data_IF_579185057365
#
_entry.id   IF_579185057365
#
_cell.length_a   1.000
_cell.length_b   1.000
_cell.length_c   1.000
_cell.angle_alpha   90.00
_cell.angle_beta   90.00
_cell.angle_gamma   90.00
#
_symmetry.space_group_name_H-M   'P 1'
#
loop_
_entity.id
_entity.type
_entity.pdbx_description
1 polymer ?
#
# COMPACT_ATOMS: atom_id res chain seq x y z
N UNK A 1 22.24 -26.24 63.68
CA UNK A 1 20.74 -26.83 64.19
C UNK A 1 19.86 -26.48 62.88
N UNK A 2 19.17 -27.79 62.16
CA UNK A 2 18.11 -26.88 61.65
C UNK A 2 17.79 -25.86 60.82
N UNK A 3 18.33 -25.86 59.42
CA UNK A 3 17.42 -26.71 58.27
C UNK A 3 15.90 -26.33 58.23
N UNK A 4 15.43 -25.76 57.83
CA UNK A 4 14.13 -25.74 56.65
C UNK A 4 13.81 -24.61 55.95
N UNK A 5 13.48 -25.08 54.36
CA UNK A 5 12.70 -24.63 53.01
C UNK A 5 11.66 -25.40 52.64
N UNK A 6 10.70 -25.20 51.83
CA UNK A 6 10.06 -24.09 51.88
C UNK A 6 8.46 -24.80 51.47
N UNK A 7 7.78 -24.13 51.78
CA UNK A 7 6.15 -24.52 50.69
C UNK A 7 5.58 -23.60 49.50
N UNK A 8 5.67 -24.64 48.58
CA UNK A 8 4.98 -24.55 47.52
C UNK A 8 3.59 -24.20 47.30
N UNK A 9 2.62 -23.56 47.24
CA UNK A 9 1.13 -23.38 47.05
C UNK A 9 0.67 -23.57 45.07
N UNK A 10 1.06 -24.51 44.73
CA UNK A 10 0.48 -24.69 42.82
C UNK A 10 -0.68 -25.24 43.17
N UNK A 11 -2.05 -24.50 43.03
CA UNK A 11 -3.12 -25.52 43.04
C UNK A 11 -3.09 -26.58 41.36
N UNK A 12 -3.93 -28.14 41.82
CA UNK A 12 -3.96 -29.00 41.03
C UNK A 12 -4.52 -28.98 39.69
N UNK A 13 -3.92 -29.43 38.99
CA UNK A 13 -4.78 -29.74 37.35
C UNK A 13 -5.70 -30.91 37.91
N UNK A 14 -7.03 -30.77 37.49
CA UNK A 14 -7.94 -31.71 37.48
C UNK A 14 -8.40 -32.02 35.76
N UNK A 15 -7.92 -33.33 35.51
CA UNK A 15 -8.66 -34.04 34.61
C UNK A 15 -9.39 -35.19 35.12
N UNK A 16 -10.84 -35.19 34.23
CA UNK A 16 -11.20 -36.85 33.87
C UNK A 16 -11.89 -37.15 33.09
N UNK A 17 -11.53 -37.91 32.52
CA UNK A 17 -11.68 -38.94 31.00
C UNK A 17 -13.43 -38.96 30.98
N UNK A 18 -13.93 -39.35 29.66
CA UNK A 18 -14.30 -40.32 28.71
C UNK A 18 -15.61 -40.65 29.32
N UNK A 19 -16.38 -41.26 28.64
CA UNK A 19 -17.23 -42.12 28.57
C UNK A 19 -18.95 -41.69 27.40
N UNK A 20 -18.93 -41.68 26.31
CA UNK A 20 -18.90 -42.56 24.93
C UNK A 20 -21.06 -43.12 24.55
N UNK A 21 -20.78 -43.61 23.71
CA UNK A 21 -22.09 -43.90 22.41
C UNK A 21 -23.76 -43.10 22.77
N UNK A 22 -23.90 -42.55 21.36
CA UNK A 22 -23.93 -43.75 20.59
C UNK A 22 -24.78 -43.49 19.18
N UNK A 23 -24.82 -43.46 17.76
CA UNK A 23 -25.32 -44.58 16.80
C UNK A 23 -26.52 -43.10 16.15
N UNK A 24 -26.30 -43.11 14.93
CA UNK A 24 -27.30 -42.45 13.87
C UNK A 24 -26.87 -42.34 12.45
N UNK A 25 -26.73 -43.72 11.58
CA UNK A 25 -27.30 -43.57 10.53
C UNK A 25 -28.11 -43.08 9.63
N UNK A 26 -27.76 -42.49 8.63
CA UNK A 26 -29.02 -42.61 7.34
C UNK A 26 -28.80 -42.10 5.86
N UNK A 27 -28.29 -42.73 5.22
CA UNK A 27 -27.93 -42.66 3.56
C UNK A 27 -29.28 -42.26 2.95
N UNK A 28 -29.16 -41.40 2.15
CA UNK A 28 -29.65 -41.42 0.75
C UNK A 28 -29.01 -40.90 -0.78
N UNK A 29 -28.95 -41.63 -1.74
CA UNK A 29 -28.28 -41.06 -3.00
C UNK A 29 -29.32 -41.18 -3.65
N UNK A 30 -29.23 -40.21 -4.52
CA UNK A 30 -29.46 -40.08 -6.32
C UNK A 30 -30.54 -39.87 -6.56
N UNK A 31 -31.15 -38.96 -7.86
CA UNK A 31 -30.36 -39.40 -8.66
C UNK A 31 -30.45 -37.97 -9.82
N UNK A 32 -29.52 -38.36 -10.71
CA UNK A 32 -28.95 -37.11 -12.05
C UNK A 32 -30.07 -37.31 -13.41
N UNK A 33 -30.38 -36.56 -13.95
CA UNK A 33 -31.24 -36.34 -14.72
C UNK A 33 -30.99 -35.47 -15.52
N UNK A 34 -30.21 -35.65 -17.37
CA UNK A 34 -30.01 -35.08 -18.03
C UNK A 34 -30.95 -34.88 -19.16
N UNK A 35 -31.78 -33.69 -19.45
CA UNK A 35 -32.07 -33.62 -21.27
C UNK A 35 -32.61 -32.34 -21.27
N UNK A 36 -32.31 -31.66 -22.69
CA UNK A 36 -32.83 -30.81 -23.51
C UNK A 36 -33.72 -29.62 -23.34
N UNK A 37 -32.66 -28.39 -23.92
CA UNK A 37 -32.85 -27.67 -25.07
C UNK A 37 -34.72 -27.50 -25.88
N UNK A 38 -35.21 -26.20 -25.48
CA UNK A 38 -36.30 -25.76 -26.42
C UNK A 38 -35.75 -24.23 -27.06
N UNK A 39 -35.79 -23.88 -28.03
CA UNK A 39 -36.33 -22.55 -28.91
C UNK A 39 -37.15 -22.58 -28.79
N UNK A 40 -37.83 -21.29 -28.64
CA UNK A 40 -39.56 -20.37 -29.33
C UNK A 40 -38.75 -19.35 -28.56
N UNK A 41 -39.03 -18.28 -29.71
CA UNK A 41 -39.35 -16.93 -30.01
C UNK A 41 -40.73 -16.30 -30.30
N UNK A 42 -40.48 -14.57 -30.04
CA UNK A 42 -41.89 -14.05 -30.66
C UNK A 42 -42.97 -13.79 -29.89
N UNK A 43 -43.60 -13.38 -29.51
CA UNK A 43 -43.66 -11.92 -29.80
C UNK A 43 -43.96 -10.37 -28.73
N UNK A 44 -43.52 -9.38 -28.45
CA UNK A 44 -44.14 -8.05 -28.69
C UNK A 44 -44.94 -7.65 -27.19
N UNK A 45 -43.97 -6.73 -26.57
CA UNK A 45 -44.62 -5.33 -26.45
C UNK A 45 -44.12 -4.24 -25.23
N UNK A 46 -43.48 -3.26 -24.81
CA UNK A 46 -43.84 -2.34 -24.27
C UNK A 46 -43.85 -2.47 -22.97
N UNK A 47 -42.35 -1.71 -22.28
CA UNK A 47 -42.44 -0.62 -20.90
C UNK A 47 -41.13 -0.99 -20.28
N UNK A 48 -40.24 0.72 -20.53
CA UNK A 48 -39.75 0.68 -19.26
C UNK A 48 -40.60 1.21 -17.98
N UNK A 49 -39.73 0.94 -17.05
CA UNK A 49 -40.03 1.24 -15.87
C UNK A 49 -38.96 0.82 -14.59
N UNK A 50 -37.80 1.66 -14.40
CA UNK A 50 -36.71 1.52 -13.15
C UNK A 50 -37.63 0.78 -11.97
N UNK A 51 -36.81 -0.29 -11.98
CA UNK A 51 -36.59 -0.91 -10.50
C UNK A 51 -35.77 -1.39 -10.17
N UNK A 52 -34.83 -1.28 -9.09
CA UNK A 52 -34.84 -0.52 -7.60
C UNK A 52 -33.96 -0.82 -6.77
N UNK A 53 -33.40 -0.12 -5.86
CA UNK A 53 -32.20 -0.24 -5.24
C UNK A 53 -32.45 -1.32 -4.07
N UNK A 54 -31.47 -2.33 -4.56
CA UNK A 54 -31.03 -3.20 -3.39
C UNK A 54 -29.96 -3.24 -2.81
N UNK A 55 -29.85 -2.11 -1.79
CA UNK A 55 -28.82 -2.37 -0.80
C UNK A 55 -28.30 -3.33 0.47
N UNK A 56 -27.70 -4.39 -0.54
CA UNK A 56 -27.55 -5.91 0.19
C UNK A 56 -26.12 -5.33 0.80
N UNK A 57 -26.16 -5.13 1.84
CA UNK A 57 -24.93 -5.27 2.94
C UNK A 57 -24.47 -7.14 2.79
N UNK A 58 -23.87 -7.40 1.49
CA UNK A 58 -23.32 -8.51 1.84
C UNK A 58 -21.58 -8.61 1.71
N UNK A 59 -20.96 -9.50 2.77
CA UNK A 59 -19.17 -9.43 2.89
C UNK A 59 -19.63 -10.69 2.18
N UNK A 60 -19.42 -10.34 0.76
CA UNK A 60 -19.27 -10.91 -0.62
C UNK A 60 -18.00 -10.45 -1.09
N UNK A 61 -16.69 -11.54 -0.44
CA UNK A 61 -15.59 -11.48 -0.86
C UNK A 61 -15.32 -11.28 -2.49
N UNK A 62 -15.52 -10.11 -3.07
CA UNK A 62 -16.24 -9.92 -4.30
C UNK A 62 -15.53 -10.28 -5.28
N UNK A 63 -16.19 -11.20 -6.25
CA UNK A 63 -15.46 -11.99 -7.41
C UNK A 63 -14.82 -10.49 -7.98
N UNK A 64 -13.71 -9.82 -8.44
CA UNK A 64 -13.03 -8.48 -8.92
C UNK A 64 -13.28 -9.13 -10.35
N UNK A 65 -14.19 -8.48 -11.36
CA UNK A 65 -14.47 -8.47 -12.37
C UNK A 65 -13.17 -8.63 -13.26
N UNK A 66 -12.26 -8.98 -14.16
CA UNK A 66 -10.83 -9.02 -14.28
C UNK A 66 -10.21 -7.64 -15.19
N UNK A 67 -11.64 -6.85 -15.04
CA UNK A 67 -11.39 -5.70 -16.01
C UNK A 67 -10.93 -4.18 -15.06
N UNK A 68 -11.49 -4.48 -13.66
CA UNK A 68 -11.36 -3.94 -12.87
C UNK A 68 -9.83 -3.86 -11.72
N UNK A 69 -9.89 -2.57 -11.20
CA UNK A 69 -8.93 -2.57 -10.13
C UNK A 69 -9.93 -3.41 -8.80
N UNK A 70 -8.79 -3.97 -7.75
CA UNK A 70 -9.68 -4.22 -6.46
C UNK A 70 -9.75 -2.83 -5.54
N UNK A 71 -10.71 -3.12 -4.49
CA UNK A 71 -11.19 -2.12 -3.65
C UNK A 71 -11.22 -2.70 -2.15
N UNK A 72 -11.07 -2.37 -1.01
CA UNK A 72 -11.01 -2.88 0.47
C UNK A 72 -9.73 -2.68 1.29
N UNK A 73 -9.03 -2.52 0.40
CA UNK A 73 -7.45 -2.47 1.27
C UNK A 73 -6.62 -3.78 1.23
N UNK A 74 -5.90 -3.96 2.04
CA UNK A 74 -4.85 -5.03 1.42
C UNK A 74 -5.42 -6.62 2.43
N UNK A 75 -6.75 -6.49 2.73
CA UNK A 75 -7.36 -7.84 2.69
C UNK A 75 -8.14 -8.57 1.57
N UNK A 76 -7.90 -7.53 0.59
CA UNK A 76 -8.37 -8.04 -0.72
C UNK A 76 -7.68 -8.71 -1.76
N UNK A 77 -5.78 -9.07 -1.14
CA UNK A 77 -5.24 -9.52 -1.72
C UNK A 77 -5.27 -11.15 -1.44
N UNK A 78 -6.43 -11.65 -2.27
CA UNK A 78 -6.45 -13.06 -2.04
C UNK A 78 -5.64 -13.82 -2.86
N UNK A 79 -4.78 -13.33 -4.10
CA UNK A 79 -3.94 -13.95 -4.72
C UNK A 79 -2.39 -13.63 -4.43
N UNK A 80 -2.39 -13.21 -3.32
CA UNK A 80 -0.77 -12.61 -2.92
C UNK A 80 0.20 -13.52 -2.55
N UNK A 81 0.02 -14.89 -2.67
CA UNK A 81 1.02 -15.76 -2.22
C UNK A 81 1.23 -16.36 -3.88
N UNK A 82 0.55 -16.09 -4.53
CA UNK A 82 0.54 -16.73 -6.34
C UNK A 82 0.81 -15.00 -6.92
N UNK A 83 1.45 -14.20 -6.81
CA UNK A 83 1.92 -13.13 -7.38
C UNK A 83 3.01 -13.45 -8.07
N UNK A 84 3.75 -13.24 -9.29
CA UNK A 84 4.88 -13.11 -10.22
C UNK A 84 5.96 -12.56 -9.47
N UNK A 85 7.03 -13.52 -9.20
CA UNK A 85 8.63 -12.42 -8.95
C UNK A 85 8.85 -11.28 -10.00
N UNK A 86 8.86 -10.02 -9.91
CA UNK A 86 8.66 -9.33 -10.99
C UNK A 86 10.48 -8.66 -10.99
N UNK A 87 11.01 -9.54 -10.57
CA UNK A 87 12.77 -9.40 -11.06
C UNK A 87 13.21 -10.87 -11.52
N UNK A 88 12.40 -12.06 -11.27
CA UNK A 88 12.42 -12.70 -11.63
C UNK A 88 13.80 -13.47 -13.36
N UNK A 89 13.22 -12.35 -14.18
CA UNK A 89 14.38 -12.05 -15.25
C UNK A 89 15.39 -11.75 -15.20
N UNK A 90 15.92 -11.24 -13.71
CA UNK A 90 17.04 -10.65 -13.33
C UNK A 90 17.02 -8.99 -12.97
N UNK A 91 18.18 -8.41 -13.36
CA UNK A 91 18.16 -7.15 -12.75
C UNK A 91 18.39 -5.95 -14.67
N UNK A 92 18.22 -7.04 -15.65
CA UNK A 92 17.74 -6.46 -17.08
C UNK A 92 19.35 -5.82 -17.10
N UNK A 93 19.21 -4.26 -18.52
CA UNK A 93 20.28 -3.94 -18.10
C UNK A 93 20.80 -2.25 -17.73
N UNK A 94 19.04 -2.20 -16.90
CA UNK A 94 19.13 -1.16 -16.58
C UNK A 94 19.51 -1.20 -14.61
N UNK A 95 20.37 -0.41 -14.39
CA UNK A 95 21.44 -0.16 -13.04
C UNK A 95 21.98 1.19 -12.68
N UNK A 96 20.71 1.99 -12.45
CA UNK A 96 20.98 3.44 -12.10
C UNK A 96 20.61 3.27 -10.81
N UNK A 97 22.15 4.51 -10.20
CA UNK A 97 21.73 4.98 -8.83
C UNK A 97 20.31 5.65 -8.33
N UNK A 98 20.12 5.09 -7.37
CA UNK A 98 18.65 5.72 -7.12
C UNK A 98 19.65 6.73 -6.56
N UNK A 99 19.08 8.26 -6.86
CA UNK A 99 19.67 9.77 -6.55
C UNK A 99 18.74 10.21 -5.46
N UNK A 100 19.17 11.03 -4.58
CA UNK A 100 18.71 11.40 -3.29
C UNK A 100 17.82 12.51 -3.93
N UNK A 101 16.64 12.73 -2.85
CA UNK A 101 15.33 13.55 -2.68
C UNK A 101 14.92 13.82 -1.62
N UNK A 102 14.23 14.62 -1.38
CA UNK A 102 14.11 15.79 -0.15
C UNK A 102 13.29 14.30 1.13
N UNK A 103 14.07 14.19 2.28
CA UNK A 103 12.81 13.46 2.93
C UNK A 103 11.42 13.90 3.27
N UNK A 104 11.75 15.14 3.10
CA UNK A 104 10.17 15.98 3.64
C UNK A 104 10.05 15.89 4.70
N UNK A 105 8.65 16.60 5.14
CA UNK A 105 8.15 17.16 6.74
C UNK A 105 7.20 15.81 7.23
N UNK A 106 7.00 14.61 6.60
CA UNK A 106 5.95 14.05 7.01
C UNK A 106 6.69 12.48 7.08
N UNK A 107 8.37 12.64 7.21
CA UNK A 107 9.25 11.31 7.91
C UNK A 107 8.31 11.45 9.40
N UNK A 108 7.98 9.87 9.74
CA UNK A 108 7.67 9.51 11.23
C UNK A 108 8.48 8.15 11.60
N UNK A 109 7.88 7.90 13.13
CA UNK A 109 8.32 6.76 13.41
C UNK A 109 8.09 5.65 12.64
N UNK A 110 8.40 4.74 12.45
CA UNK A 110 8.32 3.40 11.16
C UNK A 110 8.16 2.04 12.73
N UNK A 111 7.54 1.41 11.75
CA UNK A 111 7.07 0.42 12.24
C UNK A 111 7.44 -0.92 11.57
N UNK A 112 7.86 -1.89 11.85
CA UNK A 112 8.63 -3.50 12.07
C UNK A 112 7.46 -4.18 11.31
N UNK A 113 6.79 -4.46 9.93
CA UNK A 113 5.64 -4.76 9.32
C UNK A 113 5.63 -4.95 7.89
N UNK A 114 5.37 -5.76 7.67
CA UNK A 114 4.69 -5.99 5.81
C UNK A 114 3.42 -5.49 5.57
N UNK A 115 2.56 -5.85 6.05
CA UNK A 115 1.57 -5.18 5.87
C UNK A 115 1.31 -3.81 6.69
N UNK A 116 1.52 -2.32 5.76
CA UNK A 116 1.63 -1.40 6.54
C UNK A 116 0.20 -0.71 6.71
N UNK A 117 -1.25 -0.58 6.12
CA UNK A 117 -1.81 -0.19 5.72
C UNK A 117 -2.88 -0.18 7.18
N UNK A 118 -3.01 -0.86 8.04
CA UNK A 118 -3.64 -0.56 9.34
C UNK A 118 -5.04 -1.66 9.07
N UNK A 119 -4.99 -1.97 8.45
CA UNK A 119 -6.92 -2.40 7.94
C UNK A 119 -7.95 -0.68 7.01
N UNK A 120 -6.76 -0.12 6.42
CA UNK A 120 -7.44 1.24 5.86
C UNK A 120 -7.67 0.24 4.35
N UNK A 121 -8.94 1.26 3.85
CA UNK A 121 -9.41 0.80 2.67
C UNK A 121 -8.36 1.25 1.84
N UNK A 122 -8.57 1.21 0.44
CA UNK A 122 -7.61 1.41 -0.62
C UNK A 122 -7.74 0.40 -1.76
N UNK A 123 -6.96 1.00 -3.03
CA UNK A 123 -7.18 -0.39 -3.62
C UNK A 123 -5.52 -0.94 -3.13
N UNK A 124 -5.72 -2.10 -3.15
CA UNK A 124 -4.53 -2.92 -2.44
C UNK A 124 -3.51 -2.91 -3.57
N UNK A 125 -2.07 -2.67 -3.28
CA UNK A 125 -0.82 -2.87 -3.41
C UNK A 125 0.58 -3.62 -2.77
N UNK A 126 0.91 -4.90 -3.63
CA UNK A 126 1.87 -5.19 -3.03
C UNK A 126 3.47 -4.20 -3.71
N UNK A 127 3.65 -3.87 -2.92
CA UNK A 127 5.37 -3.38 -3.05
C UNK A 127 6.28 -4.19 -3.43
N UNK A 128 7.54 -4.10 -3.94
CA UNK A 128 8.44 -5.40 -4.56
C UNK A 128 10.00 -3.92 -4.62
N UNK A 129 11.24 -4.39 -3.89
CA UNK A 129 11.86 -3.79 -3.64
C UNK A 129 12.85 -4.97 -4.04
N UNK A 130 13.94 -4.74 -4.62
CA UNK A 130 15.07 -5.18 -5.13
C UNK A 130 16.54 -4.15 -5.11
N UNK A 131 17.14 -4.33 -3.76
CA UNK A 131 18.34 -3.79 -3.28
C UNK A 131 19.67 -4.38 -4.08
N UNK A 132 20.31 -3.58 -4.71
CA UNK A 132 21.91 -3.86 -5.49
C UNK A 132 22.67 -2.90 -5.05
N UNK A 133 24.03 -2.94 -4.97
CA UNK A 133 24.87 -2.19 -4.83
C UNK A 133 25.22 -2.04 -6.63
N UNK A 134 26.16 -1.05 -7.12
CA UNK A 134 26.39 -0.53 -8.60
C UNK A 134 27.50 -1.26 -9.34
N UNK A 135 27.62 -2.38 -9.01
CA UNK A 135 27.68 -3.95 -9.78
C UNK A 135 26.59 -4.59 -9.73
N UNK A 136 25.26 -4.12 -9.05
CA UNK A 136 24.25 -4.66 -9.64
C UNK A 136 24.06 -6.24 -8.86
N UNK A 137 25.17 -6.65 -7.38
CA UNK A 137 24.92 -7.34 -6.75
C UNK A 137 24.12 -7.14 -5.90
N UNK A 138 22.79 -7.91 -5.71
CA UNK A 138 22.12 -8.04 -4.38
C UNK A 138 22.86 -7.69 -3.23
N UNK A 139 22.19 -6.70 -2.04
CA UNK A 139 22.63 -6.43 -1.03
C UNK A 139 21.81 -7.29 0.37
N UNK A 140 21.71 -8.36 1.10
CA UNK A 140 21.28 -8.99 1.94
C UNK A 140 21.14 -8.05 3.27
N UNK A 141 20.24 -7.93 3.92
CA UNK A 141 20.20 -7.37 5.11
C UNK A 141 20.27 -5.76 5.16
N UNK A 142 20.22 -4.98 4.60
CA UNK A 142 19.84 -3.60 4.17
C UNK A 142 18.21 -3.97 4.91
N UNK A 143 18.24 -2.09 4.95
CA UNK A 143 16.56 -2.17 5.55
C UNK A 143 16.41 -0.93 4.65
N UNK A 144 15.27 -1.36 4.32
CA UNK A 144 14.28 -0.46 3.31
C UNK A 144 12.94 0.17 4.25
N UNK A 145 13.09 1.26 4.18
CA UNK A 145 11.59 2.46 4.67
C UNK A 145 10.66 2.93 3.95
N UNK A 146 9.39 2.94 4.06
CA UNK A 146 8.88 3.13 3.35
C UNK A 146 7.55 3.91 3.98
N UNK A 147 7.54 5.54 2.97
CA UNK A 147 5.96 5.89 4.01
C UNK A 147 5.24 6.86 2.81
N UNK A 148 4.16 7.06 2.54
CA UNK A 148 3.42 7.53 1.75
C UNK A 148 1.80 8.14 2.49
N UNK A 149 1.38 8.58 1.78
CA UNK A 149 0.34 9.63 1.83
C UNK A 149 -1.02 8.47 1.99
N UNK A 150 -2.08 8.58 2.58
CA UNK A 150 -3.24 7.46 2.21
C UNK A 150 -3.83 7.73 1.18
N UNK A 151 -5.35 7.67 0.77
CA UNK A 151 -6.17 7.49 -0.36
C UNK A 151 -6.85 9.13 -0.91
N UNK A 152 -6.79 9.40 0.71
CA UNK A 152 -7.35 11.17 0.98
C UNK A 152 -6.12 12.34 0.45
N UNK A 153 -4.87 11.88 0.77
CA UNK A 153 -3.77 12.53 0.78
C UNK A 153 -3.06 13.37 1.67
N UNK A 154 -3.85 12.45 3.11
CA UNK A 154 -3.23 12.64 4.50
C UNK A 154 -1.76 12.03 4.47
N UNK A 155 -1.23 12.13 5.49
CA UNK A 155 0.13 10.89 6.14
C UNK A 155 -0.45 11.10 7.67
N UNK A 156 0.07 9.88 8.38
CA UNK A 156 -0.03 9.31 10.00
C UNK A 156 1.00 10.02 10.47
N UNK A 157 1.11 9.89 11.84
CA UNK A 157 2.10 9.58 12.38
C UNK A 157 1.90 10.83 13.82
N UNK A 158 2.87 10.59 14.56
CA UNK A 158 2.70 11.57 15.84
C UNK A 158 3.87 12.34 15.55
N UNK A 159 4.91 12.45 15.15
CA UNK A 159 6.26 13.08 15.27
C UNK A 159 5.92 13.41 13.65
N UNK A 160 5.18 13.49 12.77
CA UNK A 160 5.26 14.15 11.11
C UNK A 160 4.55 15.36 11.51
N UNK A 161 5.37 16.53 10.76
CA UNK A 161 4.44 17.59 10.70
C UNK A 161 3.13 17.73 10.76
N UNK A 162 2.46 19.02 11.24
CA UNK A 162 1.17 18.96 11.63
C UNK A 162 0.40 19.54 10.39
N UNK A 163 1.48 19.76 9.47
CA UNK A 163 0.89 20.14 7.98
C UNK A 163 0.57 18.39 7.80
N UNK A 164 1.23 17.19 7.58
CA UNK A 164 0.99 15.98 6.90
C UNK A 164 -0.04 15.38 7.32
N UNK A 165 -0.55 15.88 8.64
CA UNK A 165 -1.64 15.22 9.28
C UNK A 165 -3.01 16.18 9.43
N UNK A 166 -2.87 17.65 8.69
CA UNK A 166 -3.60 18.15 9.04
C UNK A 166 -4.28 18.69 10.16
N UNK A 167 -3.36 18.64 11.30
CA UNK A 167 -4.03 18.72 12.64
C UNK A 167 -4.91 17.52 13.27
N UNK A 168 -5.32 16.34 12.54
CA UNK A 168 -5.98 15.37 12.55
C UNK A 168 -5.26 14.50 13.84
N UNK A 169 -6.43 14.08 14.66
CA UNK A 169 -5.72 13.23 15.88
C UNK A 169 -6.03 12.03 15.56
N UNK A 170 -7.05 11.91 15.07
CA UNK A 170 -6.41 10.09 14.34
C UNK A 170 -5.01 9.94 13.79
N UNK A 171 -5.28 11.00 12.68
CA UNK A 171 -3.85 10.66 11.77
C UNK A 171 -2.91 10.48 12.58
N UNK A 172 -2.37 11.44 13.69
CA UNK A 172 -1.41 11.96 14.08
C UNK A 172 -1.29 10.64 15.49
N UNK A 173 -2.36 10.08 15.99
CA UNK A 173 -2.66 8.91 16.58
C UNK A 173 -1.39 7.53 15.52
N UNK A 174 -2.29 7.40 14.52
CA UNK A 174 -2.28 6.36 13.70
C UNK A 174 -0.82 6.32 13.37
N UNK A 175 -0.19 4.90 12.54
CA UNK A 175 0.98 4.82 11.68
C UNK A 175 0.61 3.97 10.28
N UNK A 176 -0.58 4.18 10.08
CA UNK A 176 -0.36 3.57 8.38
C UNK A 176 0.05 4.25 7.72
N UNK A 177 0.24 3.07 6.52
CA UNK A 177 1.27 3.59 5.59
C UNK A 177 2.26 4.19 5.82
N UNK A 178 3.05 3.46 6.87
CA UNK A 178 4.74 3.52 7.17
C UNK A 178 4.95 2.06 7.50
N UNK A 179 6.31 1.66 6.75
CA UNK A 179 6.97 0.44 7.30
C UNK A 179 8.26 0.84 7.26
N UNK A 180 9.23 -0.36 7.93
CA UNK A 180 10.76 -0.80 7.61
C UNK A 180 10.79 -1.98 7.60
N UNK A 181 11.34 -2.82 6.35
CA UNK A 181 11.99 -3.89 6.43
C UNK A 181 13.45 -4.58 5.79
N UNK A 182 13.91 -5.24 6.21
CA UNK A 182 14.60 -6.03 5.72
C UNK A 182 15.30 -6.99 4.74
N UNK A 183 15.57 -6.78 3.68
CA UNK A 183 15.83 -7.42 2.69
C UNK A 183 16.18 -8.73 2.93
N UNK A 184 16.02 -9.76 1.89
CA UNK A 184 16.21 -11.46 2.34
C UNK A 184 17.69 -11.81 1.84
N UNK A 185 18.17 -13.05 1.96
CA UNK A 185 19.69 -13.43 0.88
C UNK A 185 19.50 -12.69 -0.37
N UNK A 186 18.88 -12.46 -1.07
CA UNK A 186 19.15 -12.44 -2.65
C UNK A 186 18.47 -10.86 -2.95
N UNK A 187 18.69 -10.04 -1.58
CA UNK A 187 18.55 -8.74 -1.48
C UNK A 187 16.73 -8.00 -1.74
N UNK A 188 15.56 -8.84 -1.51
CA UNK A 188 14.47 -8.20 -1.94
C UNK A 188 13.82 -8.39 -0.48
N UNK A 189 12.80 -7.32 -0.43
CA UNK A 189 11.89 -7.09 0.12
C UNK A 189 10.38 -6.76 -0.19
N UNK A 190 9.06 -6.96 0.37
CA UNK A 190 7.95 -6.79 0.19
C UNK A 190 7.36 -6.08 0.98
N UNK A 191 6.53 -5.17 0.87
CA UNK A 191 5.19 -4.42 1.57
C UNK A 191 3.86 -4.80 0.95
N UNK A 192 2.80 -4.78 1.56
CA UNK A 192 1.49 -4.84 1.42
C UNK A 192 1.00 -3.38 1.87
N UNK A 193 0.64 -2.78 1.12
CA UNK A 193 -0.04 -1.20 1.18
C UNK A 193 -1.39 -1.00 0.73
N UNK A 194 -1.91 0.45 0.16
CA UNK A 194 -2.98 0.86 -0.36
C UNK A 194 -2.19 1.84 -1.63
N UNK A 195 -2.90 2.02 -2.78
CA UNK A 195 -2.46 3.11 -3.56
C UNK A 195 -1.89 4.36 -2.60
N UNK A 196 -1.36 5.70 -3.22
CA UNK A 196 -1.48 6.75 -2.50
C UNK A 196 -2.66 7.77 -3.15
N UNK A 197 -2.70 8.40 -2.11
CA UNK A 197 -3.48 9.57 -2.52
C UNK A 197 -2.93 10.65 -3.55
N UNK A 198 -3.23 11.77 -3.81
CA UNK A 198 -2.57 13.50 -3.87
C UNK A 198 -2.98 14.36 -2.61
N UNK A 199 -1.84 15.39 -2.92
CA UNK A 199 -1.57 16.61 -2.15
C UNK A 199 -1.09 18.06 -2.85
N UNK A 200 -1.99 18.80 -2.10
CA UNK A 200 -1.45 19.88 -3.32
C UNK A 200 0.35 20.00 -4.06
N UNK A 201 0.93 20.27 -4.39
CA UNK A 201 2.06 21.09 -5.62
C UNK A 201 2.80 19.37 -5.56
N UNK A 202 2.34 18.05 -5.34
CA UNK A 202 2.72 17.07 -5.42
C UNK A 202 2.16 15.88 -6.33
N UNK A 203 3.32 15.18 -7.22
CA UNK A 203 2.56 13.98 -7.52
C UNK A 203 2.57 12.90 -7.13
N UNK A 204 1.65 12.14 -7.16
CA UNK A 204 1.54 10.64 -6.30
C UNK A 204 2.71 9.94 -6.42
N UNK A 205 3.35 9.41 -5.13
CA UNK A 205 4.51 9.25 -4.68
C UNK A 205 4.61 8.23 -3.12
N UNK A 206 5.27 7.50 -3.55
CA UNK A 206 6.09 6.73 -2.34
C UNK A 206 7.44 7.18 -1.97
N UNK A 207 7.80 7.42 -0.44
CA UNK A 207 9.33 8.08 -0.58
C UNK A 207 9.75 6.77 0.29
N UNK A 208 10.74 6.56 0.13
CA UNK A 208 11.73 5.24 0.68
C UNK A 208 13.30 5.67 1.29
N UNK A 209 13.42 5.06 1.94
CA UNK A 209 15.32 5.01 3.03
C UNK A 209 15.48 3.70 2.77
N UNK A 210 16.97 3.45 1.89
CA UNK A 210 17.69 2.64 2.21
C UNK A 210 19.07 2.47 3.02
N UNK A 211 19.10 1.46 4.28
CA UNK A 211 20.36 1.62 4.93
C UNK A 211 21.18 0.19 4.83
N UNK A 212 22.14 0.38 4.90
CA UNK A 212 22.67 -0.74 5.01
C UNK A 212 23.83 -0.85 6.62
N UNK A 213 24.05 -1.80 7.08
CA UNK A 213 24.30 -1.89 8.26
C UNK A 213 24.02 -0.69 9.09
N UNK A 214 22.45 0.31 9.26
CA UNK A 214 22.25 1.19 9.69
C UNK A 214 22.45 2.54 9.54
N UNK A 215 23.84 2.81 8.37
CA UNK A 215 23.96 3.43 7.94
C UNK A 215 23.57 3.87 6.53
N UNK A 216 22.44 5.71 6.59
CA UNK A 216 21.69 5.66 5.30
C UNK A 216 22.96 5.57 3.83
N UNK A 217 21.83 5.19 3.04
CA UNK A 217 22.73 5.49 1.59
C UNK A 217 21.99 6.08 0.52
N UNK A 218 20.42 5.64 0.91
CA UNK A 218 19.66 6.98 0.21
C UNK A 218 18.57 7.10 0.74
N UNK A 219 17.88 8.60 0.76
CA UNK A 219 16.65 8.59 0.86
C UNK A 219 16.05 9.22 -0.48
N UNK A 220 15.00 8.81 -0.65
CA UNK A 220 14.60 9.27 -2.41
C UNK A 220 12.80 8.66 -2.40
N UNK A 221 12.36 9.19 -3.42
CA UNK A 221 10.97 9.08 -3.45
C UNK A 221 10.79 8.28 -4.90
N UNK A 222 9.60 7.78 -5.12
CA UNK A 222 9.30 6.72 -6.68
C UNK A 222 7.78 7.28 -6.70
N UNK A 223 7.13 7.46 -8.22
CA UNK A 223 6.39 7.80 -8.55
C UNK A 223 5.92 6.40 -9.16
N UNK A 224 4.43 7.19 -10.03
CA UNK A 224 3.59 6.16 -10.94
C UNK A 224 3.37 6.87 -12.14
N UNK A 225 3.00 5.91 -13.03
CA UNK A 225 3.16 6.72 -14.27
C UNK A 225 2.02 7.07 -14.44
N UNK A 226 1.95 8.52 -15.04
CA UNK A 226 0.76 9.71 -14.93
C UNK A 226 -0.73 8.59 -15.55
N UNK A 227 -0.44 7.79 -16.76
CA UNK A 227 -1.60 7.18 -17.39
C UNK A 227 -1.93 6.06 -16.35
N UNK A 228 -1.44 5.70 -15.40
CA UNK A 228 -1.48 5.04 -14.69
C UNK A 228 -2.30 5.47 -12.94
N UNK A 229 -1.62 6.73 -13.20
CA UNK A 229 -2.42 7.58 -11.55
C UNK A 229 -3.86 7.80 -12.48
N UNK A 230 -4.02 8.14 -13.60
CA UNK A 230 -5.44 8.67 -14.01
C UNK A 230 -6.14 7.83 -13.95
N UNK A 231 -5.79 6.74 -14.61
CA UNK A 231 -6.95 5.28 -14.68
C UNK A 231 -7.67 5.15 -13.11
N UNK A 232 -6.51 5.27 -11.92
CA UNK A 232 -6.97 5.05 -11.04
C UNK A 232 -7.64 5.99 -10.16
N UNK A 233 -7.52 7.28 -10.19
CA UNK A 233 -8.17 8.24 -9.95
C UNK A 233 -9.11 8.75 -10.64
N UNK A 234 -9.50 8.28 -11.63
CA UNK A 234 -10.78 8.27 -12.19
C UNK A 234 -12.02 7.11 -12.39
N UNK A 235 -11.00 5.93 -11.70
CA UNK A 235 -12.07 4.34 -11.42
C UNK A 235 -12.61 4.04 -10.22
N UNK A 236 -11.36 4.51 -9.22
CA UNK A 236 -11.34 3.99 -8.08
C UNK A 236 -12.57 4.74 -6.67
N UNK A 237 -13.24 4.10 -6.79
CA UNK A 237 -14.03 4.59 -5.28
C UNK A 237 -13.67 5.96 -4.77
N UNK A 238 -12.53 5.66 -3.89
CA UNK A 238 -11.44 6.41 -2.92
C UNK A 238 -11.04 7.56 -3.41
N UNK A 239 -10.96 7.69 -4.63
CA UNK A 239 -10.21 9.36 -5.47
C UNK A 239 -11.13 9.49 -6.56
N UNK A 240 -12.08 9.10 -7.58
CA UNK A 240 -12.85 9.59 -8.24
C UNK A 240 -14.01 10.19 -7.58
N UNK A 241 -13.84 10.80 -6.85
CA UNK A 241 -15.13 11.81 -5.91
C UNK A 241 -13.92 12.96 -5.35
N UNK A 242 -12.49 13.00 -5.11
CA UNK A 242 -11.82 13.76 -4.74
C UNK A 242 -11.55 15.01 -6.16
N UNK A 243 -12.30 14.77 -7.07
CA UNK A 243 -11.89 15.55 -8.27
C UNK A 243 -10.33 15.64 -8.81
N UNK A 244 -9.96 16.63 -9.89
CA UNK A 244 -8.90 15.74 -10.56
C UNK A 244 -8.25 16.30 -9.80
N UNK A 245 -6.26 15.73 -9.75
CA UNK A 245 -5.31 16.18 -9.05
C UNK A 245 -4.65 17.43 -10.05
N UNK A 246 -4.17 18.33 -9.30
CA UNK A 246 -3.87 19.10 -9.40
C UNK A 246 -2.53 19.31 -9.98
N UNK A 247 -1.43 18.33 -9.73
CA UNK A 247 -0.21 17.75 -9.90
C UNK A 247 0.05 16.68 -10.78
N UNK A 248 1.03 16.80 -11.68
CA UNK A 248 1.18 15.25 -12.83
C UNK A 248 3.02 15.11 -12.45
N UNK A 249 3.64 14.10 -13.35
CA UNK A 249 4.59 14.05 -12.84
C UNK A 249 5.71 15.28 -13.59
N UNK A 250 4.82 15.95 -14.73
CA UNK A 250 5.46 16.99 -15.56
C UNK A 250 5.76 18.24 -14.93
N UNK A 251 5.06 18.43 -13.40
CA UNK A 251 4.79 19.34 -13.09
C UNK A 251 4.82 19.77 -11.55
N UNK A 252 4.99 18.28 -10.52
CA UNK A 252 6.09 18.15 -9.33
C UNK A 252 7.02 18.90 -9.29
N UNK A 253 6.75 19.44 -7.87
CA UNK A 253 7.91 20.10 -7.39
C UNK A 253 9.20 19.85 -6.58
N UNK A 254 9.60 18.22 -6.58
CA UNK A 254 10.43 17.82 -6.72
C UNK A 254 11.27 17.08 -7.37
N UNK A 255 10.67 16.42 -8.61
CA UNK A 255 11.35 15.75 -9.54
C UNK A 255 10.92 16.34 -10.86
N UNK A 256 11.59 16.01 -11.77
CA UNK A 256 11.24 16.63 -13.34
C UNK A 256 11.19 16.26 -13.75
N UNK A 257 9.95 16.48 -14.80
CA UNK A 257 9.34 15.79 -15.94
C UNK A 257 10.49 15.22 -16.99
N UNK A 258 11.84 15.76 -17.16
CA UNK A 258 12.39 14.96 -18.25
C UNK A 258 13.13 13.89 -16.89
N UNK A 259 13.42 13.74 -15.91
CA UNK A 259 13.89 13.17 -14.97
C UNK A 259 13.22 11.60 -14.33
N UNK A 260 11.90 12.00 -14.31
CA UNK A 260 10.84 11.01 -13.80
C UNK A 260 11.17 9.81 -14.36
N UNK A 261 11.14 9.09 -15.21
CA UNK A 261 11.05 8.21 -15.78
C UNK A 261 12.06 7.16 -15.18
N UNK A 262 13.47 7.69 -14.29
CA UNK A 262 13.88 7.16 -13.83
C UNK A 262 13.74 6.27 -12.34
N UNK A 263 12.58 6.91 -11.57
CA UNK A 263 12.09 7.24 -10.82
C UNK A 263 10.31 6.54 -10.41
N UNK A 264 10.23 5.93 -12.16
CA UNK A 264 8.65 5.09 -12.09
C UNK A 264 8.91 3.70 -10.96
N UNK A 265 7.64 3.34 -11.09
CA UNK A 265 7.28 1.59 -10.59
C UNK A 265 6.80 1.55 -11.41
N UNK A 266 7.62 -0.22 -11.83
CA UNK A 266 6.95 -0.74 -13.21
C UNK A 266 5.63 -1.58 -12.20
N UNK A 267 4.28 -1.76 -12.95
CA UNK A 267 3.42 -1.62 -12.18
C UNK A 267 2.31 -2.79 -13.17
N UNK A 268 1.67 -3.57 -12.41
CA UNK A 268 1.01 -4.95 -13.12
C UNK A 268 -0.33 -4.73 -11.85
N UNK A 269 -1.51 -5.15 -13.33
CA UNK A 269 -2.64 -5.67 -12.23
C UNK A 269 -2.62 -7.02 -12.13
N UNK A 270 -2.87 -7.75 -11.07
CA UNK A 270 -2.55 -8.79 -10.61
C UNK A 270 -4.17 -9.62 -11.07
N UNK A 271 -4.30 -10.94 -10.94
CA UNK A 271 -5.72 -11.36 -11.31
C UNK A 271 -7.34 -10.94 -10.20
N UNK A 272 -6.47 -10.65 -9.05
CA UNK A 272 -6.99 -10.45 -7.73
C UNK A 272 -7.61 -9.13 -8.06
N UNK A 273 -7.04 -8.26 -8.94
CA UNK A 273 -7.35 -6.45 -9.12
C UNK A 273 -6.29 -6.09 -8.40
N UNK A 274 -5.62 -6.74 -7.56
CA UNK A 274 -4.62 -5.92 -7.02
C UNK A 274 -3.27 -5.41 -7.77
N UNK A 275 -2.43 -4.29 -7.52
CA UNK A 275 -1.47 -3.76 -8.08
C UNK A 275 -0.32 -4.63 -6.96
N UNK A 276 0.20 -5.27 -8.75
CA UNK A 276 2.14 -5.37 -8.20
C UNK A 276 2.68 -4.31 -8.28
N UNK A 277 3.76 -3.50 -7.55
CA UNK A 277 4.71 -2.26 -7.84
C UNK A 277 6.07 -2.66 -7.52
N UNK A 278 6.88 -2.61 -8.69
CA UNK A 278 8.29 -2.65 -8.24
C UNK A 278 9.39 -1.93 -8.52
N UNK A 279 10.47 -2.21 -7.95
CA UNK A 279 11.66 -0.73 -8.36
C UNK A 279 13.12 -1.78 -7.73
N UNK A 280 13.85 -1.74 -8.58
CA UNK A 280 15.19 -1.68 -8.33
C UNK A 280 15.79 -0.71 -7.50
N UNK A 281 16.58 -0.76 -6.17
CA UNK A 281 16.91 0.39 -5.52
C UNK A 281 18.47 -0.10 -5.93
N UNK A 282 19.57 0.44 -6.78
CA UNK A 282 20.65 0.93 -6.88
C UNK A 282 21.04 2.08 -5.44
N UNK A 283 22.11 0.84 -4.78
CA UNK A 283 23.11 1.81 -3.85
C UNK A 283 24.30 2.13 -3.94
N UNK A 284 24.99 3.30 -4.02
CA UNK A 284 26.36 3.34 -3.82
C UNK A 284 27.52 2.52 -3.45
N UNK A 285 28.25 1.61 -3.78
CA UNK A 285 29.13 0.99 -3.20
C UNK A 285 29.71 1.48 -1.59
N UNK A 286 29.76 2.76 -1.59
CA UNK A 286 30.18 3.43 -0.54
C UNK A 286 29.84 4.88 0.10
N UNK A 287 29.80 5.25 1.24
CA UNK A 287 29.23 6.62 1.46
C UNK A 287 30.70 7.29 1.61
N UNK A 288 31.34 7.05 1.28
CA UNK A 288 32.68 7.91 0.96
C UNK A 288 32.51 8.89 -1.05
N UNK A 289 31.56 8.19 -1.86
CA UNK A 289 31.08 8.14 -3.00
C UNK A 289 30.35 9.56 -2.69
N UNK A 290 29.85 10.69 -3.61
CA UNK A 290 29.17 11.82 -3.37
C UNK A 290 27.62 11.16 -4.14
N UNK A 291 26.82 11.55 -3.41
CA UNK A 291 25.11 11.18 -3.67
C UNK A 291 24.59 11.85 -5.14
N UNK A 292 24.20 11.25 -6.07
CA UNK A 292 23.53 11.84 -7.01
C UNK A 292 22.42 12.27 -6.47
N UNK A 293 22.04 13.48 -6.90
CA UNK A 293 20.23 14.34 -6.63
C UNK A 293 19.51 13.72 -7.74
N UNK A 294 18.08 13.54 -7.19
CA UNK A 294 17.19 13.63 -8.29
C UNK A 294 17.04 14.74 -9.25
N UNK A 295 17.03 14.90 -10.56
CA UNK A 295 17.05 16.44 -10.97
C UNK A 295 15.25 16.63 -10.58
N UNK A 296 15.26 18.09 -10.69
CA UNK A 296 14.33 18.96 -9.95
C UNK A 296 14.18 19.39 -8.86
N UNK A 297 13.25 20.53 -9.00
CA UNK A 297 13.47 21.32 -7.67
C UNK A 297 14.01 22.51 -7.79
N UNK A 298 13.25 23.92 -8.53
CA UNK A 298 13.12 24.83 -7.91
C UNK A 298 12.66 25.59 -6.74
N UNK A 299 12.05 24.49 -5.94
CA UNK A 299 11.60 24.81 -4.77
C UNK A 299 13.02 24.46 -3.65
N UNK A 300 13.83 25.72 -3.75
CA UNK A 300 15.00 25.32 -2.88
C UNK A 300 14.56 25.76 -1.22
N UNK A 301 15.41 24.86 -0.45
CA UNK A 301 16.05 25.24 0.83
C UNK A 301 15.03 25.21 1.77
N UNK A 302 15.34 24.57 2.66
CA UNK A 302 15.14 24.66 4.47
C UNK A 302 14.81 25.47 4.91
N UNK A 303 14.11 26.56 4.69
CA UNK A 303 14.33 27.52 6.02
C UNK A 303 12.62 27.30 6.33
N UNK A 304 12.43 27.75 7.93
CA UNK A 304 11.07 28.31 8.49
C UNK A 304 10.41 29.39 7.70
N UNK A 305 8.98 28.87 7.01
CA UNK A 305 8.41 28.95 5.76
C UNK A 305 7.50 30.03 7.07
N UNK A 306 8.26 31.41 6.44
CA UNK A 306 7.17 32.49 7.27
C UNK A 306 5.74 32.22 6.32
N UNK A 307 4.82 32.86 7.69
CA UNK A 307 2.99 32.48 7.58
C UNK A 307 2.55 32.64 6.31
N UNK A 308 1.79 31.67 5.38
CA UNK A 308 1.36 32.45 4.46
C UNK A 308 0.32 33.76 4.04
N UNK A 309 0.22 34.25 3.54
CA UNK A 309 -0.91 35.68 3.46
C UNK A 309 -2.05 35.47 3.67
N UNK A 310 -2.77 35.42 4.66
CA UNK A 310 -3.87 35.17 5.06
C UNK A 310 -4.60 35.25 3.80
N UNK A 311 -5.26 33.99 3.69
CA UNK A 311 -6.30 33.87 2.97
C UNK A 311 -7.64 32.67 3.57
N UNK A 312 -8.56 33.10 3.94
CA UNK A 312 -9.53 32.81 4.92
C UNK A 312 -10.15 31.09 3.85
N UNK A 313 -9.48 30.42 3.96
CA UNK A 313 -9.28 29.36 3.13
C UNK A 313 -9.08 27.78 3.98
N UNK A 314 -10.20 28.01 4.98
CA UNK A 314 -10.05 26.80 5.82
C UNK A 314 -9.86 25.40 5.06
N UNK A 315 -8.49 24.88 5.34
CA UNK A 315 -8.76 23.24 4.45
C UNK A 315 -9.63 22.42 5.72
N UNK A 316 -11.19 22.60 5.13
CA UNK A 316 -12.04 21.48 5.80
C UNK A 316 -11.48 20.63 5.31
N UNK A 317 -12.25 19.33 6.29
CA UNK A 317 -12.30 18.18 5.36
C UNK A 317 -12.82 17.88 4.34
N UNK A 318 -12.91 17.09 2.95
CA UNK A 318 -13.74 17.15 1.88
C UNK A 318 -15.18 16.56 2.69
N UNK A 319 -16.35 17.46 2.27
CA UNK A 319 -17.41 17.09 2.82
C UNK A 319 -17.95 15.41 2.63
N UNK A 320 -18.27 14.80 3.39
CA UNK A 320 -18.70 13.24 3.19
C UNK A 320 -17.86 12.43 4.29
N UNK A 321 -16.54 11.86 4.99
CA UNK A 321 -16.43 10.90 5.44
C UNK A 321 -17.01 11.11 7.24
N UNK A 322 -18.14 10.76 6.97
CA UNK A 322 -18.37 10.20 9.08
C UNK A 322 -18.04 9.35 9.32
N UNK A 323 -16.96 8.98 10.07
CA UNK A 323 -15.80 7.96 10.35
C UNK A 323 -16.74 7.17 11.03
N UNK A 324 -17.88 6.61 11.11
CA UNK A 324 -18.44 5.49 11.69
C UNK A 324 -18.00 4.32 11.07
N UNK A 325 -17.12 3.58 11.54
CA UNK A 325 -16.92 2.01 11.56
C UNK A 325 -17.57 1.42 12.47
N UNK A 326 -18.40 -0.14 12.21
CA UNK A 326 -18.65 -0.82 12.99
C UNK A 326 -17.79 -1.13 13.64
#
# INVERSE_FOLDING_TARGET
MKSESPQDLSPKVITRRSILRGIGLSLAAVPVAKLLVACGGDDTTGGDTNTGADAGTGTDAGVVDPGFWATGGTAAMTAAAAYPDPFASGLGTVCNLACEATLGPCYATRVDRKDISEGHEGLPVRLAFLVVDESCKPIPGATVDIWHAGPEGLYSGEDASDFCTSGDATARAARWFRGVRTTDANGRVDFDTCFPGWYSSRTIHIHFTVRVNGQEFVTSQLFFDDSTSDDIVNSQPLYNTRGERDTTNQNDTVVSGDAVGDYLFATQRMSDGAMLASKTLVVRSSLNTASCAMPGGSGGGGGPGGPPPGGDGGMGPPPGFDGGMP
#
